data_IF_749915750918
#
_entry.id   IF_749915750918
#
_cell.length_a   1.000
_cell.length_b   1.000
_cell.length_c   1.000
_cell.angle_alpha   90.00
_cell.angle_beta   90.00
_cell.angle_gamma   90.00
#
_symmetry.space_group_name_H-M   'P 1'
#
loop_
_entity.id
_entity.type
_entity.pdbx_description
1 polymer ?
#
# COMPACT_ATOMS: atom_id res chain seq x y z
N UNK A 1 29.64 67.63 23.13
CA UNK A 1 29.00 66.82 24.05
C UNK A 1 28.31 65.80 23.19
N UNK A 2 29.02 64.67 23.21
CA UNK A 2 28.81 63.31 21.88
C UNK A 2 28.42 62.31 22.16
N UNK A 3 27.25 61.93 22.13
CA UNK A 3 26.18 61.15 22.53
C UNK A 3 26.80 59.86 21.92
N UNK A 4 27.45 58.61 22.28
CA UNK A 4 27.82 57.56 21.92
C UNK A 4 26.53 56.57 22.03
N UNK A 5 25.98 56.13 20.55
CA UNK A 5 24.57 54.98 20.64
C UNK A 5 25.74 53.90 20.71
N UNK A 6 25.12 53.29 21.96
CA UNK A 6 25.44 51.68 21.83
C UNK A 6 24.48 50.90 21.23
N UNK A 7 24.61 50.25 20.03
CA UNK A 7 23.84 49.35 19.34
C UNK A 7 23.99 48.09 20.06
N UNK A 8 22.59 47.62 20.46
CA UNK A 8 22.28 46.49 21.20
C UNK A 8 22.05 45.09 20.13
N UNK A 9 22.93 44.45 20.04
CA UNK A 9 22.83 43.19 18.90
C UNK A 9 22.30 42.28 19.90
N UNK A 10 21.01 41.53 19.64
CA UNK A 10 19.83 40.35 20.34
C UNK A 10 20.31 39.34 18.94
N UNK A 11 20.90 38.30 19.83
CA UNK A 11 21.76 37.30 19.66
C UNK A 11 20.08 36.42 19.05
N UNK A 12 19.12 36.21 18.81
CA UNK A 12 17.96 35.11 18.80
C UNK A 12 18.80 33.97 18.07
N UNK A 13 18.96 32.91 19.30
CA UNK A 13 19.23 31.70 19.02
C UNK A 13 17.56 30.86 18.43
N UNK A 14 17.32 30.89 17.16
CA UNK A 14 16.06 29.75 16.77
C UNK A 14 16.84 28.52 16.56
N UNK A 15 16.62 27.31 17.81
CA UNK A 15 16.88 26.08 17.59
C UNK A 15 16.07 25.78 16.98
N UNK A 16 16.71 25.06 15.97
CA UNK A 16 16.25 24.24 14.80
C UNK A 16 15.36 22.65 16.06
N UNK A 17 14.50 22.83 15.49
CA UNK A 17 13.75 21.58 16.37
C UNK A 17 13.53 20.85 15.39
N UNK A 18 14.17 19.64 14.79
CA UNK A 18 13.68 18.81 13.96
C UNK A 18 12.63 18.21 14.09
N UNK A 19 11.26 18.13 13.62
CA UNK A 19 10.08 17.62 13.94
C UNK A 19 9.88 16.42 12.60
N UNK A 20 10.35 15.54 13.68
CA UNK A 20 10.75 14.08 12.57
C UNK A 20 9.04 14.00 12.73
N UNK A 21 8.25 14.22 11.44
CA UNK A 21 6.81 13.90 11.07
C UNK A 21 6.61 12.90 10.97
N UNK A 22 7.71 11.51 10.76
CA UNK A 22 7.53 10.25 11.27
C UNK A 22 7.46 9.78 12.86
N UNK A 23 6.97 8.85 13.62
CA UNK A 23 7.75 8.46 14.74
C UNK A 23 7.37 6.95 14.89
N UNK A 24 8.25 6.84 15.07
CA UNK A 24 8.75 5.22 15.82
C UNK A 24 9.03 4.68 17.16
N UNK A 25 8.37 4.13 18.08
CA UNK A 25 8.30 3.30 18.71
C UNK A 25 8.51 2.20 19.25
N UNK A 26 9.49 1.82 20.45
CA UNK A 26 9.81 0.16 20.75
C UNK A 26 8.55 0.01 21.66
N UNK A 27 8.20 -1.71 20.60
CA UNK A 27 6.97 -2.22 21.51
C UNK A 27 7.30 -3.82 21.59
N UNK A 28 6.51 -3.95 22.86
CA UNK A 28 6.55 -5.84 23.12
C UNK A 28 5.29 -6.50 22.21
N UNK A 29 6.37 -7.24 22.04
CA UNK A 29 5.05 -8.40 21.32
C UNK A 29 5.44 -10.26 21.74
N UNK A 30 4.28 -10.70 21.82
CA UNK A 30 4.83 -11.86 21.92
C UNK A 30 4.23 -12.96 20.37
N UNK A 31 4.99 -13.60 20.00
CA UNK A 31 4.90 -14.27 19.01
C UNK A 31 3.83 -15.50 19.00
N UNK A 32 2.60 -14.86 18.43
CA UNK A 32 1.62 -16.46 18.41
C UNK A 32 2.17 -17.55 17.97
N UNK A 33 3.09 -18.02 17.48
CA UNK A 33 3.97 -19.00 16.77
C UNK A 33 4.90 -19.22 17.91
N UNK A 34 4.62 -20.22 19.05
CA UNK A 34 6.08 -20.63 20.07
C UNK A 34 6.17 -19.49 20.92
N UNK A 35 5.30 -18.65 21.47
CA UNK A 35 5.12 -17.62 22.74
C UNK A 35 5.99 -17.10 22.88
N UNK A 36 6.88 -16.67 21.86
CA UNK A 36 8.54 -16.01 22.77
C UNK A 36 8.04 -14.48 22.24
N UNK A 37 8.73 -13.64 23.91
CA UNK A 37 8.47 -12.10 24.02
C UNK A 37 9.92 -11.75 22.97
N UNK A 38 9.27 -10.48 22.72
CA UNK A 38 10.75 -10.12 21.90
C UNK A 38 9.95 -8.75 22.11
N UNK A 39 11.26 -7.51 21.65
CA UNK A 39 10.50 -6.05 20.89
C UNK A 39 11.07 -5.66 19.78
N UNK A 40 10.46 -4.93 18.84
CA UNK A 40 10.59 -4.17 17.77
C UNK A 40 10.43 -2.69 17.63
N UNK A 41 10.99 -2.22 16.72
CA UNK A 41 11.09 -0.27 16.95
C UNK A 41 9.76 -0.78 15.66
N UNK A 42 8.59 -0.06 16.16
CA UNK A 42 7.60 -0.16 14.84
C UNK A 42 7.02 1.43 14.38
N UNK A 43 6.72 1.63 13.58
CA UNK A 43 5.93 3.09 13.11
C UNK A 43 4.55 3.50 14.47
N UNK A 44 4.80 4.40 15.07
CA UNK A 44 3.79 4.52 15.49
C UNK A 44 2.46 5.86 15.19
N UNK A 45 3.36 6.94 14.33
CA UNK A 45 2.74 8.22 13.68
C UNK A 45 3.37 8.14 12.17
N UNK A 46 2.34 8.88 11.28
CA UNK A 46 2.88 9.46 10.08
C UNK A 46 2.21 10.45 9.45
N UNK A 47 2.80 11.85 8.77
CA UNK A 47 1.91 12.52 8.27
C UNK A 47 1.47 12.29 6.47
N UNK A 48 0.27 11.95 5.75
CA UNK A 48 0.29 11.61 4.53
C UNK A 48 -0.75 13.26 3.93
N UNK A 49 0.24 13.87 2.88
CA UNK A 49 -0.25 15.01 1.93
C UNK A 49 -0.89 14.22 0.73
N UNK A 50 -1.00 13.28 0.46
CA UNK A 50 -1.44 12.69 -1.09
C UNK A 50 -0.82 11.28 -1.28
N UNK A 51 -1.48 10.55 -2.19
CA UNK A 51 -1.27 9.15 -2.80
C UNK A 51 -0.45 9.01 -4.23
N UNK A 52 -0.33 8.02 -3.95
CA UNK A 52 0.51 7.48 -5.67
C UNK A 52 -0.49 7.11 -6.21
N UNK A 53 -1.07 6.81 -7.86
CA UNK A 53 -1.76 6.35 -8.41
C UNK A 53 -2.67 4.59 -7.89
N UNK A 54 -1.06 4.45 -7.14
CA UNK A 54 -1.08 2.66 -6.72
C UNK A 54 -1.89 2.93 -4.98
N UNK A 55 -2.15 3.86 -4.49
CA UNK A 55 -2.79 4.71 -3.35
C UNK A 55 -1.55 4.58 -2.50
N UNK A 56 -0.01 4.28 -2.89
CA UNK A 56 0.83 4.39 -1.91
C UNK A 56 1.37 6.09 -1.34
N UNK A 57 0.62 6.01 0.15
CA UNK A 57 1.03 7.20 0.23
C UNK A 57 2.40 8.32 0.65
N UNK A 58 2.27 9.25 0.71
CA UNK A 58 3.07 10.35 0.20
C UNK A 58 2.79 11.11 1.15
N UNK A 59 4.54 10.88 1.79
CA UNK A 59 4.85 12.58 2.87
C UNK A 59 5.88 11.46 3.83
N UNK A 60 5.60 12.40 5.22
CA UNK A 60 6.76 11.68 6.25
C UNK A 60 6.12 10.58 7.35
N UNK A 61 6.02 9.09 6.07
CA UNK A 61 5.07 8.71 6.33
C UNK A 61 5.34 7.22 5.93
N UNK A 62 5.67 5.91 7.16
CA UNK A 62 5.88 4.58 6.43
C UNK A 62 5.04 4.16 5.33
N UNK A 63 5.23 3.40 4.28
CA UNK A 63 4.66 2.77 3.21
C UNK A 63 5.25 1.88 2.33
N UNK A 64 4.70 0.69 2.92
CA UNK A 64 3.81 0.56 4.20
C UNK A 64 4.47 0.93 5.41
N UNK A 65 3.02 0.36 6.50
CA UNK A 65 3.50 0.53 7.74
C UNK A 65 4.22 -1.12 8.08
N UNK A 66 5.32 -1.29 9.22
CA UNK A 66 6.43 -1.65 9.56
C UNK A 66 5.46 -2.95 10.19
N UNK A 67 5.42 -4.42 9.70
CA UNK A 67 4.90 -5.61 10.68
C UNK A 67 5.81 -6.28 11.19
N UNK A 68 5.45 -6.78 12.81
CA UNK A 68 6.81 -7.30 13.51
C UNK A 68 6.82 -8.85 13.15
N UNK A 69 7.90 -9.03 13.17
CA UNK A 69 8.39 -10.23 12.49
C UNK A 69 9.28 -11.14 13.90
N UNK A 70 9.10 -12.22 14.59
CA UNK A 70 8.69 -12.96 14.86
C UNK A 70 10.31 -13.31 15.14
N UNK A 71 11.65 -13.46 15.72
CA UNK A 71 12.60 -13.52 15.76
C UNK A 71 13.03 -15.00 15.24
N UNK A 72 12.20 -16.38 15.76
CA UNK A 72 13.09 -17.54 15.87
C UNK A 72 12.29 -18.10 14.88
N UNK A 73 10.96 -17.77 14.56
CA UNK A 73 10.41 -18.64 13.03
C UNK A 73 10.19 -17.84 11.94
N UNK A 74 10.28 -16.25 12.25
CA UNK A 74 10.20 -15.40 10.87
C UNK A 74 8.54 -15.21 10.60
N UNK A 75 8.05 -15.43 11.21
CA UNK A 75 6.48 -15.29 11.51
C UNK A 75 6.05 -13.99 11.20
N UNK A 76 5.04 -13.60 10.22
CA UNK A 76 5.31 -12.10 10.11
C UNK A 76 3.84 -11.65 10.79
N UNK A 77 3.66 -10.85 11.46
CA UNK A 77 2.49 -10.50 12.36
C UNK A 77 1.86 -9.26 11.82
N UNK A 78 0.57 -9.94 10.75
CA UNK A 78 -0.22 -9.18 9.67
C UNK A 78 -1.46 -8.80 10.56
N UNK A 79 -1.81 -8.83 11.70
CA UNK A 79 -3.03 -8.64 12.59
C UNK A 79 -3.01 -8.86 13.74
N UNK A 80 -3.37 -8.41 14.56
CA UNK A 80 -3.41 -8.46 16.10
C UNK A 80 -3.85 -9.55 17.09
N UNK A 81 -4.94 -10.60 16.05
CA UNK A 81 -5.26 -11.54 16.97
C UNK A 81 -5.76 -12.67 15.49
N UNK A 82 -4.99 -14.27 15.93
CA UNK A 82 -5.51 -15.13 14.93
C UNK A 82 -6.18 -16.50 15.79
N UNK A 83 -6.88 -16.56 15.55
CA UNK A 83 -7.23 -17.63 16.06
C UNK A 83 -6.92 -19.02 16.17
N UNK A 84 -6.87 -19.86 16.64
CA UNK A 84 -6.24 -21.18 16.84
C UNK A 84 -6.46 -21.91 15.28
N UNK A 85 -7.21 -22.31 14.56
CA UNK A 85 -7.12 -22.81 13.78
C UNK A 85 -6.15 -21.97 12.75
N UNK A 86 -6.01 -20.92 12.56
CA UNK A 86 -5.41 -20.02 11.73
C UNK A 86 -4.02 -19.96 12.29
N UNK A 87 -3.59 -20.04 13.63
CA UNK A 87 -2.18 -20.81 14.48
C UNK A 87 -2.16 -21.90 13.93
N UNK A 88 -2.77 -22.45 14.11
CA UNK A 88 -2.22 -24.35 13.55
C UNK A 88 -1.72 -24.63 12.65
N UNK A 89 -2.30 -23.67 11.45
CA UNK A 89 -2.58 -24.13 9.64
C UNK A 89 -0.97 -22.99 9.66
N UNK A 90 -1.05 -21.97 9.84
CA UNK A 90 -0.05 -20.99 10.09
C UNK A 90 1.31 -21.79 10.80
N UNK A 91 1.16 -22.23 11.73
CA UNK A 91 2.56 -22.99 12.49
C UNK A 91 3.44 -23.99 11.38
N UNK A 92 2.07 -24.78 10.86
CA UNK A 92 2.63 -26.10 9.74
C UNK A 92 3.21 -25.31 8.61
N UNK A 93 2.91 -24.01 8.15
CA UNK A 93 3.39 -23.25 6.97
C UNK A 93 4.41 -22.91 6.99
N UNK A 94 4.58 -21.96 8.21
CA UNK A 94 6.00 -21.66 8.61
C UNK A 94 7.30 -22.53 8.60
N UNK A 95 6.67 -23.66 9.49
CA UNK A 95 7.69 -24.65 8.92
C UNK A 95 8.61 -25.43 8.15
N UNK A 96 7.31 -25.41 6.74
CA UNK A 96 7.66 -26.03 5.29
C UNK A 96 8.49 -25.61 4.91
N UNK A 97 8.96 -25.83 3.93
CA UNK A 97 10.37 -25.72 2.76
C UNK A 97 9.88 -24.40 2.07
N UNK A 98 8.51 -24.09 1.16
CA UNK A 98 7.85 -23.41 0.97
C UNK A 98 7.97 -22.22 1.46
N UNK A 99 7.62 -21.97 2.76
CA UNK A 99 7.81 -20.52 3.62
C UNK A 99 9.44 -20.20 3.95
N UNK A 100 10.32 -21.34 3.98
CA UNK A 100 11.66 -21.18 4.16
C UNK A 100 12.33 -20.48 2.66
N UNK A 101 11.46 -20.71 1.90
CA UNK A 101 12.32 -20.53 0.53
C UNK A 101 12.35 -18.13 0.38
N UNK A 102 11.17 -18.06 1.17
CA UNK A 102 10.55 -16.91 0.99
C UNK A 102 10.67 -16.14 2.23
N UNK A 103 11.85 -16.36 3.01
CA UNK A 103 12.36 -16.03 4.78
C UNK A 103 12.68 -14.68 4.43
N UNK A 104 13.47 -14.48 3.26
CA UNK A 104 14.31 -13.01 2.72
C UNK A 104 13.67 -12.28 1.97
N UNK A 105 12.36 -12.18 1.42
CA UNK A 105 11.73 -11.70 0.82
C UNK A 105 10.75 -10.53 1.81
N UNK A 106 9.72 -9.12 0.63
CA UNK A 106 9.67 -8.50 1.30
C UNK A 106 8.75 -8.46 2.62
N UNK A 107 8.32 -8.16 3.72
CA UNK A 107 7.54 -8.63 5.09
C UNK A 107 6.15 -8.33 4.46
N UNK A 108 5.20 -7.71 3.39
CA UNK A 108 4.35 -8.03 3.06
C UNK A 108 4.01 -8.97 1.76
N UNK A 109 5.19 -9.03 1.16
CA UNK A 109 4.69 -10.30 0.47
C UNK A 109 4.94 -11.56 1.70
N UNK A 110 5.95 -12.18 2.04
CA UNK A 110 5.49 -12.72 3.28
C UNK A 110 3.71 -13.14 4.09
N UNK A 111 3.50 -11.87 4.07
CA UNK A 111 2.84 -11.69 4.88
C UNK A 111 1.82 -12.38 3.86
N UNK A 112 1.43 -11.89 2.67
CA UNK A 112 0.46 -12.07 1.33
C UNK A 112 0.57 -13.71 1.59
N UNK A 113 1.56 -14.27 1.75
CA UNK A 113 1.59 -15.66 1.35
C UNK A 113 1.01 -16.34 3.14
N UNK A 114 1.16 -16.04 3.75
CA UNK A 114 0.22 -16.27 5.69
C UNK A 114 -1.13 -16.23 5.07
N UNK A 115 -1.88 -14.84 4.34
CA UNK A 115 -3.01 -14.70 4.25
C UNK A 115 -3.53 -15.65 2.86
N UNK A 116 -2.60 -15.97 2.18
CA UNK A 116 -3.72 -17.17 1.58
C UNK A 116 -3.50 -18.71 2.17
N UNK A 117 -2.79 -18.69 2.79
CA UNK A 117 -2.66 -20.24 3.92
C UNK A 117 -4.07 -20.61 4.43
N UNK A 118 -4.43 -19.21 5.10
CA UNK A 118 -5.37 -19.33 6.05
C UNK A 118 -6.92 -18.55 5.32
N UNK A 119 -6.70 -18.65 4.10
CA UNK A 119 -7.69 -18.33 3.05
C UNK A 119 -8.39 -16.74 3.38
N UNK A 120 -7.85 -15.87 3.66
CA UNK A 120 -8.06 -14.34 3.85
C UNK A 120 -8.66 -14.18 2.62
N UNK A 121 -9.75 -12.86 2.61
CA UNK A 121 -10.44 -12.39 1.69
C UNK A 121 -9.74 -12.21 0.50
N UNK A 122 -9.61 -12.40 -1.00
CA UNK A 122 -8.44 -12.08 -2.15
C UNK A 122 -8.65 -10.66 -1.86
N UNK A 123 -9.67 -9.61 -1.83
CA UNK A 123 -9.14 -7.98 -1.64
C UNK A 123 -8.04 -7.72 -1.17
N UNK A 124 -7.96 -8.43 0.55
CA UNK A 124 -6.92 -8.37 1.65
C UNK A 124 -5.56 -8.61 1.60
N UNK A 125 -5.55 -10.06 0.32
CA UNK A 125 -4.04 -10.60 -0.15
C UNK A 125 -3.90 -9.43 -1.34
N UNK A 126 -5.09 -9.54 -1.85
CA UNK A 126 -4.54 -8.62 -3.23
C UNK A 126 -3.80 -6.71 -2.54
N UNK A 127 -4.36 -6.55 -1.69
CA UNK A 127 -3.96 -5.01 -1.05
C UNK A 127 -2.77 -5.45 -0.39
N UNK A 128 -1.96 -6.34 -0.16
CA UNK A 128 -1.08 -6.50 0.88
C UNK A 128 0.17 -7.09 -0.21
N UNK A 129 0.09 -7.59 -1.28
CA UNK A 129 0.51 -7.85 -2.07
C UNK A 129 1.12 -6.45 -2.67
N UNK A 130 -0.09 -5.43 -3.17
CA UNK A 130 0.25 -4.08 -3.69
C UNK A 130 1.27 -3.57 -2.82
N UNK A 131 1.07 -3.52 -1.27
CA UNK A 131 1.68 -2.77 -0.01
C UNK A 131 3.23 -3.48 -0.05
N UNK A 132 3.49 -4.91 -0.69
CA UNK A 132 4.82 -5.35 -1.04
C UNK A 132 5.61 -4.59 -2.21
N UNK A 133 4.07 -4.00 -2.82
CA UNK A 133 5.24 -3.69 -4.29
C UNK A 133 5.99 -1.91 -3.95
N UNK A 134 5.17 -1.48 -2.41
CA UNK A 134 5.49 -0.23 -2.16
C UNK A 134 6.97 -0.42 -0.93
N UNK A 135 7.48 -1.39 -1.10
CA UNK A 135 8.76 -1.85 -0.04
C UNK A 135 9.64 -2.47 -1.41
N UNK A 136 9.14 -2.83 -2.25
CA UNK A 136 10.22 -3.23 -3.59
C UNK A 136 9.42 -3.18 -4.87
N UNK A 137 9.44 -2.28 -5.55
CA UNK A 137 8.71 -1.94 -6.82
C UNK A 137 9.00 -2.76 -7.89
N UNK A 138 9.68 -4.52 -8.00
CA UNK A 138 9.96 -5.13 -8.72
C UNK A 138 8.90 -5.64 -9.68
N UNK A 139 9.12 -6.05 -10.39
CA UNK A 139 8.22 -6.42 -11.67
C UNK A 139 7.55 -7.80 -11.41
N UNK A 140 8.42 -8.79 -10.36
CA UNK A 140 7.78 -9.92 -10.25
C UNK A 140 6.60 -9.68 -8.86
N UNK A 141 6.64 -8.58 -8.18
CA UNK A 141 5.80 -7.95 -7.10
C UNK A 141 4.91 -7.46 -7.87
N UNK A 142 4.97 -6.76 -8.61
CA UNK A 142 3.88 -5.48 -9.61
C UNK A 142 3.11 -7.07 -10.16
N UNK A 143 3.68 -7.78 -11.10
CA UNK A 143 2.72 -8.74 -11.46
C UNK A 143 2.10 -9.79 -10.56
N UNK A 144 2.21 -10.05 -9.61
CA UNK A 144 1.68 -10.90 -8.50
C UNK A 144 0.41 -10.10 -8.35
N UNK A 145 1.21 -8.16 -7.88
CA UNK A 145 -0.33 -7.58 -7.32
C UNK A 145 -1.41 -7.44 -8.10
N UNK A 146 -1.01 -7.39 -9.52
CA UNK A 146 -1.85 -7.30 -10.81
C UNK A 146 -2.49 -8.87 -10.88
N UNK A 147 -2.31 -9.63 -10.74
CA UNK A 147 -2.76 -10.95 -11.46
C UNK A 147 -3.97 -11.36 -9.80
N UNK A 148 -3.77 -11.16 -8.65
CA UNK A 148 -4.48 -10.88 -7.35
C UNK A 148 -5.42 -10.24 -7.35
N UNK A 149 -5.52 -8.46 -7.98
CA UNK A 149 -6.23 -7.87 -7.96
C UNK A 149 -7.40 -7.99 -9.31
N UNK A 150 -6.58 -8.61 -10.04
CA UNK A 150 -7.73 -9.15 -11.68
C UNK A 150 -8.39 -10.62 -10.85
N UNK A 151 -7.95 -11.24 -10.04
CA UNK A 151 -9.29 -12.18 -9.51
C UNK A 151 -10.13 -11.19 -8.12
N UNK A 152 -9.59 -10.44 -7.40
CA UNK A 152 -10.56 -9.84 -6.42
C UNK A 152 -11.60 -9.03 -7.66
N UNK A 153 -11.01 -8.17 -8.70
CA UNK A 153 -12.36 -7.96 -9.48
C UNK A 153 -13.04 -8.93 -10.00
N UNK A 154 -12.78 -9.94 -10.38
CA UNK A 154 -13.35 -11.07 -10.86
C UNK A 154 -14.63 -12.05 -9.80
N UNK A 155 -13.94 -11.75 -8.37
CA UNK A 155 -15.18 -11.90 -7.53
C UNK A 155 -16.12 -10.60 -6.91
N UNK A 156 -16.10 -10.04 -7.30
CA UNK A 156 -16.81 -8.19 -7.02
C UNK A 156 -17.78 -8.46 -8.03
N UNK A 157 -17.31 -8.27 -9.40
CA UNK A 157 -17.97 -8.52 -10.46
C UNK A 157 -19.08 -10.29 -10.57
N UNK A 158 -18.87 -10.70 -9.97
CA UNK A 158 -19.18 -12.23 -9.78
C UNK A 158 -20.27 -11.91 -8.51
N UNK A 159 -20.47 -10.90 -7.84
CA UNK A 159 -20.94 -10.67 -6.72
C UNK A 159 -22.11 -9.00 -7.07
N UNK A 160 -21.93 -8.89 -7.97
CA UNK A 160 -22.67 -8.04 -8.71
C UNK A 160 -24.17 -8.25 -8.45
N UNK A 161 -24.79 -7.64 -7.54
CA UNK A 161 -26.28 -7.80 -7.06
C UNK A 161 -27.13 -6.61 -7.50
N UNK A 162 -26.82 -5.52 -7.95
CA UNK A 162 -27.41 -4.36 -8.88
C UNK A 162 -26.86 -3.64 -9.50
N UNK A 163 -27.63 -2.79 -10.21
CA UNK A 163 -27.14 -1.87 -11.90
C UNK A 163 -26.12 -0.54 -11.00
N UNK A 164 -26.67 -0.67 -9.63
CA UNK A 164 -25.33 0.39 -8.99
C UNK A 164 -24.07 0.13 -8.62
N UNK A 165 -23.78 -1.01 -9.01
CA UNK A 165 -22.50 -1.78 -8.89
C UNK A 165 -21.41 -0.66 -9.53
N UNK A 166 -21.49 -0.27 -10.30
CA UNK A 166 -20.43 1.03 -10.50
C UNK A 166 -19.96 2.00 -9.94
N UNK A 167 -21.12 2.39 -8.89
CA UNK A 167 -20.50 3.66 -7.67
C UNK A 167 -20.23 2.85 -6.18
N UNK A 168 -19.73 1.35 -6.18
CA UNK A 168 -19.01 0.64 -5.64
C UNK A 168 -17.45 1.46 -5.48
N UNK A 169 -17.12 1.47 -4.19
CA UNK A 169 -15.99 2.18 -3.80
C UNK A 169 -14.55 1.37 -4.06
N UNK A 170 -15.19 0.14 -3.58
CA UNK A 170 -13.98 -1.05 -3.74
C UNK A 170 -13.87 -1.86 -5.27
N UNK A 171 -14.98 -1.65 -5.81
CA UNK A 171 -14.31 -1.74 -7.19
C UNK A 171 -14.01 -0.66 -8.12
N UNK A 172 -14.29 0.36 -7.78
CA UNK A 172 -13.85 1.20 -8.54
C UNK A 172 -12.18 1.33 -8.20
N UNK A 173 -12.23 1.15 -7.06
CA UNK A 173 -10.19 1.17 -6.66
C UNK A 173 -9.91 0.12 -6.88
N UNK A 174 -10.38 -1.17 -7.01
CA UNK A 174 -9.83 -2.59 -7.70
C UNK A 174 -9.59 -2.13 -9.22
N UNK A 175 -10.59 -1.52 -9.82
CA UNK A 175 -10.29 -0.92 -11.23
C UNK A 175 -9.14 -0.19 -11.76
N UNK A 176 -9.07 1.39 -10.59
CA UNK A 176 -8.10 2.02 -10.58
C UNK A 176 -6.65 1.34 -10.54
N UNK A 177 -6.47 0.78 -9.62
CA UNK A 177 -5.24 0.03 -8.85
C UNK A 177 -4.82 -1.03 -10.43
N UNK A 178 -6.32 -1.88 -10.75
CA UNK A 178 -5.47 -2.94 -11.77
C UNK A 178 -5.13 -1.98 -12.87
N UNK A 179 -5.70 -1.30 -13.63
CA UNK A 179 -5.18 -0.01 -14.48
C UNK A 179 -3.70 0.28 -14.17
N UNK A 180 -3.64 1.00 -13.10
CA UNK A 180 -2.11 1.28 -12.88
C UNK A 180 -1.09 0.49 -12.77
N UNK A 181 -1.54 -1.31 -12.53
CA UNK A 181 -0.25 -1.85 -12.48
C UNK A 181 -0.23 -2.66 -13.71
N UNK A 182 -1.60 -2.99 -14.46
CA UNK A 182 -1.22 -2.79 -15.81
C UNK A 182 -0.21 -1.99 -16.98
N UNK A 183 -0.53 -0.93 -16.52
CA UNK A 183 0.63 0.36 -16.93
C UNK A 183 1.82 0.10 -16.26
N UNK A 184 2.14 -0.41 -15.26
CA UNK A 184 3.32 -0.36 -14.32
C UNK A 184 4.02 -1.43 -14.83
N UNK A 185 3.26 -2.67 -15.34
CA UNK A 185 3.75 -4.21 -15.83
C UNK A 185 4.37 -4.23 -17.23
N UNK A 186 3.74 -2.93 -17.72
CA UNK A 186 3.81 -2.98 -19.44
C UNK A 186 2.97 -3.76 -20.24
N UNK A 187 1.93 -3.63 -19.48
CA UNK A 187 0.49 -4.74 -20.36
C UNK A 187 0.09 -3.26 -20.45
N UNK A 188 0.54 -2.34 -21.55
CA UNK A 188 0.09 -1.39 -22.28
C UNK A 188 -1.67 -1.28 -23.01
N UNK A 189 -1.29 -2.45 -23.74
CA UNK A 189 -2.86 -3.05 -24.72
C UNK A 189 -3.83 -3.10 -23.72
N UNK A 190 -3.92 -3.95 -22.52
CA UNK A 190 -4.67 -4.25 -21.18
C UNK A 190 -5.19 -2.93 -20.63
N UNK A 191 -4.31 -2.20 -20.23
CA UNK A 191 -4.15 -0.75 -19.76
C UNK A 191 -5.25 0.02 -20.33
N UNK A 192 -5.23 -0.16 -22.29
CA UNK A 192 -5.68 0.90 -22.78
C UNK A 192 -7.26 0.44 -22.76
N UNK A 193 -7.28 -1.11 -22.81
CA UNK A 193 -8.59 -1.46 -22.95
C UNK A 193 -9.13 -1.14 -21.91
N UNK A 194 -8.80 -1.42 -20.58
CA UNK A 194 -9.42 -0.71 -19.11
C UNK A 194 -9.81 0.40 -19.23
N UNK A 195 -8.98 1.28 -19.35
CA UNK A 195 -8.98 3.09 -19.54
C UNK A 195 -10.19 3.04 -20.61
N UNK A 196 -10.49 2.39 -21.63
CA UNK A 196 -11.69 2.89 -22.69
C UNK A 196 -12.85 2.51 -21.79
N UNK A 197 -13.05 1.34 -21.21
CA UNK A 197 -14.36 0.78 -20.78
C UNK A 197 -14.73 1.55 -19.35
N UNK A 198 -13.44 2.33 -18.53
CA UNK A 198 -14.08 2.88 -17.65
C UNK A 198 -13.90 4.43 -17.66
N UNK A 199 -14.01 4.83 -19.06
CA UNK A 199 -14.29 6.10 -19.68
C UNK A 199 -15.83 6.19 -20.25
N UNK A 200 -16.33 4.80 -20.47
CA UNK A 200 -17.90 4.73 -21.21
C UNK A 200 -18.40 4.63 -19.35
N UNK A 201 -17.84 4.66 -18.29
CA UNK A 201 -18.75 4.52 -17.03
C UNK A 201 -19.12 6.13 -16.25
N UNK A 202 -20.60 6.42 -16.26
CA UNK A 202 -20.63 7.71 -15.82
C UNK A 202 -20.12 8.22 -14.26
N UNK A 203 -19.57 7.07 -13.73
CA UNK A 203 -18.97 7.30 -11.99
C UNK A 203 -17.77 7.65 -12.48
N UNK A 204 -16.80 7.58 -13.76
CA UNK A 204 -15.93 7.51 -13.53
C UNK A 204 -15.41 9.44 -15.16
N UNK A 205 -16.42 9.56 -15.34
CA UNK A 205 -16.90 10.86 -15.99
C UNK A 205 -17.16 12.09 -15.70
N UNK A 206 -17.60 11.62 -14.00
CA UNK A 206 -18.23 12.84 -13.24
C UNK A 206 -16.78 13.73 -12.78
N UNK A 207 -17.11 14.80 -13.49
CA UNK A 207 -15.88 16.08 -12.90
C UNK A 207 -15.91 16.71 -11.81
N UNK A 208 -16.80 16.28 -11.34
CA UNK A 208 -16.58 16.48 -8.97
C UNK A 208 -15.55 15.66 -8.52
N UNK A 209 -15.33 14.30 -9.55
CA UNK A 209 -14.58 13.34 -8.64
C UNK A 209 -13.47 13.27 -9.62
N UNK A 210 -12.67 12.93 -8.37
CA UNK A 210 -11.12 12.68 -8.81
C UNK A 210 -10.51 11.76 -10.08
N UNK A 211 -11.67 10.60 -9.97
CA UNK A 211 -11.32 9.53 -10.95
C UNK A 211 -11.31 9.90 -12.27
N UNK A 212 -11.90 11.16 -12.83
CA UNK A 212 -11.77 11.55 -14.23
C UNK A 212 -10.42 11.95 -14.54
N UNK A 213 -9.75 13.06 -13.27
CA UNK A 213 -8.36 13.68 -13.51
C UNK A 213 -7.77 12.09 -13.60
N UNK A 214 -7.64 10.95 -13.03
CA UNK A 214 -6.48 9.92 -12.81
C UNK A 214 -6.49 9.40 -14.16
N UNK A 215 -8.01 9.33 -14.91
CA UNK A 215 -8.13 8.60 -16.16
C UNK A 215 -7.35 9.31 -17.12
N UNK A 216 -7.35 10.25 -17.29
CA UNK A 216 -6.62 11.51 -18.37
C UNK A 216 -5.12 11.50 -18.13
N UNK A 217 -4.78 11.27 -17.04
CA UNK A 217 -3.28 11.28 -16.55
C UNK A 217 -3.12 9.96 -16.82
N UNK A 218 -3.59 8.77 -16.56
CA UNK A 218 -3.14 7.43 -16.96
C UNK A 218 -3.00 7.06 -18.76
N UNK A 219 -4.31 8.25 -18.97
CA UNK A 219 -4.18 7.88 -20.82
C UNK A 219 -2.66 8.61 -21.48
N UNK A 220 -2.54 9.52 -20.90
CA UNK A 220 -1.02 10.52 -21.35
C UNK A 220 -0.04 9.51 -20.70
N UNK A 221 0.44 8.76 -19.96
CA UNK A 221 0.87 7.51 -19.46
C UNK A 221 1.20 6.33 -19.94
N UNK A 222 -0.02 6.08 -20.37
CA UNK A 222 -0.34 5.07 -21.24
C UNK A 222 0.71 5.07 -22.67
N UNK A 223 0.03 5.86 -23.31
CA UNK A 223 0.35 6.87 -24.32
C UNK A 223 1.88 6.91 -25.12
N UNK A 224 2.82 7.48 -23.63
CA UNK A 224 3.99 7.58 -23.38
C UNK A 224 4.94 6.23 -22.97
N UNK A 225 4.02 5.09 -22.91
CA UNK A 225 4.49 4.02 -22.60
C UNK A 225 5.77 3.70 -20.80
N UNK A 226 5.09 5.15 -20.34
CA UNK A 226 5.93 5.00 -18.71
C UNK A 226 5.36 3.80 -17.84
N UNK A 227 6.24 3.71 -16.92
CA UNK A 227 6.61 2.54 -16.41
C UNK A 227 6.33 2.79 -14.80
N UNK A 228 6.52 4.20 -14.24
CA UNK A 228 7.04 4.91 -13.65
C UNK A 228 6.03 5.14 -12.74
N UNK A 229 5.80 5.15 -10.99
CA UNK A 229 4.82 5.35 -10.04
C UNK A 229 4.66 7.00 -10.42
N UNK A 230 3.10 7.51 -10.31
CA UNK A 230 2.79 8.85 -10.27
C UNK A 230 2.02 9.18 -9.55
N UNK A 231 1.70 10.40 -9.02
CA UNK A 231 0.78 11.05 -7.46
C UNK A 231 -0.59 11.00 -8.14
N UNK A 232 -1.73 10.38 -7.73
CA UNK A 232 -2.67 10.99 -7.72
C UNK A 232 -2.86 12.28 -8.04
N UNK A 233 -3.36 13.55 -8.88
CA UNK A 233 -3.61 14.55 -9.42
C UNK A 233 -4.66 15.07 -8.47
N UNK A 234 -4.64 16.62 -7.65
CA UNK A 234 -5.25 16.81 -6.66
C UNK A 234 -6.72 16.87 -7.31
N UNK A 235 -7.25 16.75 -6.16
CA UNK A 235 -8.76 16.80 -6.28
C UNK A 235 -9.55 18.21 -5.67
N UNK A 236 -10.24 19.01 -6.16
CA UNK A 236 -11.14 20.38 -5.46
C UNK A 236 -11.31 19.65 -4.32
N UNK A 237 -11.29 20.03 -3.08
CA UNK A 237 -11.98 19.28 -2.51
C UNK A 237 -13.32 19.90 -2.02
#
# INVERSE_FOLDING_TARGET
>A
MRIKKIALILASLIGITNVQAHTITKENFICPIGGKEFSQIMDSSGTSFGRMLDLKPIGPIAAPWSLAVCPDNQFVMYKDKFTDDEIKTLTTYVQSSEYKKIINEETYYRAAQLKRVVHEPTGDIALTLLEATWQSPTLPYLQEALDEYKKYLQQLEYDKKTAEFTNNESWINAELITLELERRTGQFDAAKQRLKRLSDIESFNDDSKVYKKILNLQKKLIDQKDKNQHQIPAGKN
#
